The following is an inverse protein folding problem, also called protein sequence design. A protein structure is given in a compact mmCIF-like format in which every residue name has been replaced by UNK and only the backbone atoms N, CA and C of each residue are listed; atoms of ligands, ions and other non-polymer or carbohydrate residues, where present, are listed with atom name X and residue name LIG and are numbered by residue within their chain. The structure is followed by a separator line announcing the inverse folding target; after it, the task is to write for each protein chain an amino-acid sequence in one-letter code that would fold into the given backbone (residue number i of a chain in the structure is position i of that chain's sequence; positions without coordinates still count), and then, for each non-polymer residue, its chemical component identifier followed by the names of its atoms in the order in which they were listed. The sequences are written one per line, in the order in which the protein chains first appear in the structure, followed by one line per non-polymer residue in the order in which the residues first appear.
data_IF_840948080440
#
_entry.id   IF_840948080440
#
_cell.length_a   1.000
_cell.length_b   1.000
_cell.length_c   1.000
_cell.angle_alpha   90.00
_cell.angle_beta   90.00
_cell.angle_gamma   90.00
#
_symmetry.space_group_name_H-M   'P 1'
#
loop_
_entity.id
_entity.type
_entity.pdbx_description
1 polymer ?
#
# COMPACT_ATOMS: atom_id res chain seq x y z
N UNK A 1 -42.82 22.49 29.30
CA UNK A 1 -41.12 22.39 29.20
C UNK A 1 -40.76 21.36 28.30
N UNK A 2 -40.97 20.98 27.12
CA UNK A 2 -41.03 20.21 25.76
C UNK A 2 -39.82 20.29 24.91
N UNK A 3 -38.73 20.92 25.25
CA UNK A 3 -37.96 21.39 24.60
C UNK A 3 -35.82 20.65 24.13
N UNK A 4 -35.77 20.29 25.52
CA UNK A 4 -34.95 19.66 25.26
C UNK A 4 -34.10 18.23 25.02
N UNK A 5 -35.31 17.63 24.76
CA UNK A 5 -35.24 15.81 24.49
C UNK A 5 -34.91 15.23 23.23
N UNK A 6 -35.46 16.29 22.15
CA UNK A 6 -34.90 16.09 20.26
C UNK A 6 -33.31 16.66 20.34
N UNK A 7 -32.85 17.77 21.00
CA UNK A 7 -31.68 17.96 20.31
C UNK A 7 -30.43 16.91 20.92
N UNK A 8 -30.98 16.04 22.09
CA UNK A 8 -30.23 15.17 22.38
C UNK A 8 -30.04 13.68 21.82
N UNK A 9 -31.18 13.86 21.00
CA UNK A 9 -31.48 12.22 20.06
C UNK A 9 -30.87 12.54 18.81
N UNK A 10 -31.10 13.98 18.49
CA UNK A 10 -29.95 14.18 17.58
C UNK A 10 -28.50 13.75 17.25
N UNK A 11 -28.26 14.61 17.98
CA UNK A 11 -26.62 14.55 18.68
C UNK A 11 -26.11 12.87 18.60
N UNK A 12 -26.67 11.92 19.51
CA UNK A 12 -26.85 10.42 19.31
C UNK A 12 -26.61 9.93 18.28
N UNK A 13 -27.76 10.15 17.17
CA UNK A 13 -27.92 9.74 15.83
C UNK A 13 -27.06 10.22 14.63
N UNK A 14 -26.52 11.47 14.80
CA UNK A 14 -25.06 11.49 14.21
C UNK A 14 -24.41 11.24 14.33
N UNK A 15 -24.02 10.82 15.97
CA UNK A 15 -22.79 9.79 16.35
C UNK A 15 -22.47 9.05 15.65
N UNK A 16 -23.87 7.69 15.40
CA UNK A 16 -23.65 6.39 14.86
C UNK A 16 -23.52 6.80 13.10
N UNK A 17 -24.28 7.83 12.99
CA UNK A 17 -23.98 7.82 11.71
C UNK A 17 -22.65 8.12 10.93
N UNK A 18 -21.77 8.87 12.03
CA UNK A 18 -20.56 9.16 11.88
C UNK A 18 -19.10 7.45 11.66
N UNK A 19 -19.43 7.02 12.57
CA UNK A 19 -19.39 5.83 13.34
C UNK A 19 -19.31 4.70 12.35
N UNK A 20 -20.55 5.04 11.32
CA UNK A 20 -20.62 3.96 10.61
C UNK A 20 -19.86 4.42 8.99
N UNK A 21 -20.06 5.65 8.91
CA UNK A 21 -19.38 6.27 7.48
C UNK A 21 -17.65 5.77 7.37
N UNK A 22 -16.78 5.70 8.80
CA UNK A 22 -15.77 5.67 8.62
C UNK A 22 -14.98 4.19 8.51
N UNK A 23 -16.41 3.30 8.79
CA UNK A 23 -15.83 1.94 8.15
C UNK A 23 -15.94 1.44 6.62
N UNK A 24 -16.34 3.13 5.74
CA UNK A 24 -16.72 2.91 4.11
C UNK A 24 -15.34 3.39 3.77
N UNK A 25 -14.38 4.47 4.97
CA UNK A 25 -12.88 4.32 4.14
C UNK A 25 -12.08 3.48 3.96
N UNK A 26 -12.33 3.28 2.28
CA UNK A 26 -11.89 2.15 1.66
C UNK A 26 -10.23 2.63 1.33
N UNK A 27 -9.48 1.68 2.53
CA UNK A 27 -8.53 1.73 1.92
C UNK A 27 -7.96 1.05 0.11
N UNK A 28 -7.56 2.45 -1.05
CA UNK A 28 -7.43 1.51 -2.14
C UNK A 28 -6.49 0.79 -2.15
N UNK A 29 -6.99 -0.54 -2.32
CA UNK A 29 -6.05 -1.96 -2.25
C UNK A 29 -4.97 -1.72 -3.44
N UNK A 30 -3.52 -1.03 -3.24
CA UNK A 30 -2.59 -1.21 -3.94
C UNK A 30 -2.07 -2.64 -4.13
N UNK A 31 -2.36 -2.85 -5.51
CA UNK A 31 -1.85 -4.06 -6.02
C UNK A 31 -0.07 -4.16 -6.67
N UNK A 32 0.49 -2.75 -5.99
CA UNK A 32 1.99 -2.89 -6.17
C UNK A 32 2.72 -4.08 -5.64
N UNK A 33 3.50 -4.85 -5.53
CA UNK A 33 4.32 -6.05 -5.46
C UNK A 33 4.53 -6.07 -3.48
N UNK A 34 4.28 -6.82 -3.43
CA UNK A 34 4.18 -7.25 -1.69
C UNK A 34 4.93 -7.90 -1.05
N UNK A 35 5.39 -7.82 0.31
CA UNK A 35 6.62 -9.04 1.10
C UNK A 35 8.19 -8.44 0.27
N UNK A 36 8.69 -7.28 0.31
CA UNK A 36 9.89 -7.58 -0.40
C UNK A 36 11.21 -7.98 0.73
N UNK A 37 11.49 -9.06 0.70
CA UNK A 37 12.64 -8.97 1.06
C UNK A 37 14.23 -9.40 0.61
N UNK A 38 15.18 -8.75 1.14
CA UNK A 38 16.25 -8.30 -0.15
C UNK A 38 17.49 -9.63 0.82
N UNK A 39 17.63 -10.04 -0.27
CA UNK A 39 18.64 -11.20 0.03
C UNK A 39 19.98 -11.25 -0.29
N UNK A 40 20.39 -10.26 -1.40
CA UNK A 40 21.39 -9.57 -1.44
C UNK A 40 21.50 -8.49 -2.06
N UNK A 41 22.24 -7.99 -1.89
CA UNK A 41 22.75 -6.20 -2.55
C UNK A 41 21.71 -5.39 -1.10
N UNK A 42 21.46 -4.02 -1.73
CA UNK A 42 20.91 -3.18 -0.51
C UNK A 42 19.46 -2.83 -1.86
N UNK A 43 18.05 -2.45 -1.14
CA UNK A 43 17.63 -2.00 -1.64
C UNK A 43 16.27 -1.26 -0.79
N UNK A 44 15.73 -0.24 -0.51
CA UNK A 44 14.85 0.82 -0.63
C UNK A 44 13.46 0.71 -1.51
N UNK A 45 12.57 1.06 -0.36
CA UNK A 45 11.12 1.34 -0.88
C UNK A 45 10.41 2.45 -0.43
N UNK A 46 10.15 3.32 -1.73
CA UNK A 46 8.90 4.07 -1.26
C UNK A 46 7.50 3.98 -1.81
N UNK A 47 6.64 4.12 -0.96
CA UNK A 47 5.29 3.86 -1.73
C UNK A 47 4.54 5.54 -1.73
N UNK A 48 4.13 6.07 -2.33
CA UNK A 48 3.42 7.32 -2.67
C UNK A 48 1.92 6.96 -3.97
N UNK A 49 0.97 7.06 -2.82
CA UNK A 49 -0.02 6.38 -3.60
C UNK A 49 0.23 5.26 -4.32
N UNK A 50 -0.25 5.55 -5.90
CA UNK A 50 -0.05 4.19 -7.10
C UNK A 50 1.33 3.63 -7.17
N UNK A 51 2.24 4.75 -7.01
CA UNK A 51 3.78 4.33 -7.34
C UNK A 51 4.52 4.19 -6.25
N UNK A 52 5.14 2.84 -6.32
CA UNK A 52 6.30 2.52 -5.63
C UNK A 52 7.57 2.28 -6.12
N UNK A 53 8.36 3.41 -5.67
CA UNK A 53 9.88 3.46 -6.02
C UNK A 53 10.49 3.02 -5.19
N UNK A 54 11.74 1.92 -5.90
CA UNK A 54 12.45 1.20 -5.64
C UNK A 54 14.39 1.64 -5.64
N UNK A 55 14.91 2.19 -5.11
CA UNK A 55 16.12 2.09 -5.02
C UNK A 55 17.09 1.05 -5.06
N UNK A 56 17.94 0.71 -5.42
CA UNK A 56 18.72 -0.62 -5.44
C UNK A 56 20.19 -0.24 -5.95
N UNK A 57 20.69 -1.36 -5.61
CA UNK A 57 22.25 -1.43 -6.07
C UNK A 57 22.53 -2.35 -7.24
N UNK A 58 23.43 -2.44 -7.65
CA UNK A 58 23.77 -3.51 -8.64
C UNK A 58 23.90 -4.89 -8.21
N UNK A 59 23.20 -6.11 -8.77
CA UNK A 59 23.10 -6.82 -8.70
C UNK A 59 22.09 -7.69 -7.25
N UNK A 60 21.67 -6.25 -6.62
CA UNK A 60 20.53 -6.34 -5.83
C UNK A 60 19.79 -7.78 -6.15
N UNK A 61 19.46 -8.49 -5.17
CA UNK A 61 17.93 -9.50 -4.84
C UNK A 61 17.24 -9.64 -4.00
N UNK A 62 15.90 -9.39 -4.33
CA UNK A 62 14.54 -9.03 -3.61
C UNK A 62 13.75 -10.34 -3.68
N UNK A 63 13.41 -11.34 -2.68
CA UNK A 63 12.36 -12.29 -2.87
C UNK A 63 10.82 -11.45 -2.13
N UNK A 64 10.10 -11.22 -3.23
CA UNK A 64 8.52 -10.61 -2.80
C UNK A 64 7.63 -12.19 -2.53
N UNK A 65 6.76 -11.77 -1.73
CA UNK A 65 6.00 -12.70 -1.30
C UNK A 65 4.98 -12.85 -2.72
N UNK A 66 4.78 -11.43 -3.28
CA UNK A 66 3.56 -11.56 -4.66
C UNK A 66 4.61 -10.16 -5.10
N UNK A 67 4.38 -10.45 -6.89
CA UNK A 67 4.48 -9.20 -7.32
C UNK A 67 3.55 -9.31 -8.88
N UNK A 68 2.90 -8.57 -8.37
CA UNK A 68 1.60 -7.80 -9.02
C UNK A 68 1.98 -6.23 -9.64
N UNK A 69 1.36 -5.57 -10.70
CA UNK A 69 1.18 -4.19 -10.43
C UNK A 69 -0.64 -4.32 -11.46
N UNK A 70 -1.29 -3.64 -10.24
CA UNK A 70 -2.27 -3.10 -11.03
C UNK A 70 -2.55 -2.14 -12.13
N UNK A 71 -3.71 -1.92 -12.63
CA UNK A 71 -4.20 -1.21 -13.57
C UNK A 71 -3.79 0.41 -13.30
N UNK A 72 -3.38 1.03 -13.76
CA UNK A 72 -3.23 2.48 -13.06
C UNK A 72 -1.90 2.97 -11.91
N UNK A 73 -0.76 1.63 -11.48
CA UNK A 73 -0.30 1.69 -10.61
C UNK A 73 1.51 1.83 -11.53
N UNK A 74 2.00 1.78 -10.74
CA UNK A 74 3.56 1.96 -11.41
C UNK A 74 4.48 2.17 -10.25
N UNK A 75 5.39 0.65 -10.61
CA UNK A 75 6.72 0.40 -10.21
C UNK A 75 7.86 0.43 -10.64
N UNK A 76 8.63 1.65 -10.10
CA UNK A 76 9.68 2.04 -10.69
C UNK A 76 11.10 1.30 -9.78
N UNK A 77 11.96 0.96 -10.72
CA UNK A 77 13.41 0.80 -10.18
C UNK A 77 14.40 1.61 -10.31
N UNK A 78 14.87 2.72 -9.73
CA UNK A 78 16.15 3.73 -9.86
C UNK A 78 17.40 2.70 -9.51
N UNK A 79 18.07 2.50 -10.77
CA UNK A 79 19.23 1.60 -10.14
C UNK A 79 20.64 2.53 -10.86
N UNK A 80 21.95 2.32 -10.38
CA UNK A 80 22.71 3.66 -9.90
C UNK A 80 23.27 4.20 -11.73
N UNK A 81 23.11 3.04 -12.71
CA UNK A 81 23.34 2.72 -14.06
C UNK A 81 22.77 1.87 -15.05
N UNK A 82 22.54 2.18 -16.10
CA UNK A 82 21.79 1.26 -17.21
C UNK A 82 23.06 -0.58 -17.28
N UNK A 83 24.38 -0.52 -17.00
CA UNK A 83 24.60 -1.81 -16.85
C UNK A 83 23.98 -2.50 -15.18
N UNK A 84 23.39 -1.60 -14.49
CA UNK A 84 22.81 -2.49 -12.79
C UNK A 84 21.72 -3.40 -13.52
N UNK A 85 21.56 -4.50 -12.81
CA UNK A 85 20.51 -5.76 -12.73
C UNK A 85 19.66 -5.79 -11.67
N UNK A 86 18.91 -5.79 -11.15
CA UNK A 86 18.14 -6.39 -10.15
C UNK A 86 16.86 -7.91 -10.72
N UNK A 87 17.85 -8.96 -9.39
CA UNK A 87 16.72 -9.98 -9.76
C UNK A 87 15.52 -9.76 -9.10
N UNK A 88 14.42 -9.80 -9.15
CA UNK A 88 12.91 -10.35 -8.44
C UNK A 88 12.60 -11.29 -8.53
N UNK A 89 12.72 -12.41 -7.71
CA UNK A 89 12.31 -13.52 -7.25
C UNK A 89 10.96 -13.62 -6.74
N UNK A 90 9.60 -14.34 -6.76
CA UNK A 90 8.30 -14.56 -6.67
C UNK A 90 7.96 -15.73 -5.46
N UNK A 91 7.94 -15.48 -4.33
CA UNK A 91 8.47 -17.04 -3.16
C UNK A 91 7.22 -17.07 -2.63
N UNK A 92 6.19 -16.24 -2.58
CA UNK A 92 4.67 -16.87 -2.31
C UNK A 92 3.62 -17.67 -3.20
N UNK A 93 3.41 -18.43 -2.60
CA UNK A 93 2.26 -19.38 -3.63
C UNK A 93 1.23 -18.63 -3.56
N UNK A 94 0.03 -18.62 -4.42
CA UNK A 94 -1.60 -18.59 -4.66
C UNK A 94 -1.78 -19.73 -3.85
N UNK A 95 -2.14 -19.32 -2.39
CA UNK A 95 -2.86 -20.84 -1.68
C UNK A 95 -4.46 -20.38 -2.01
#
# INVERSE_FOLDING_TARGET
MEKNRKCRNAFKRNLIAVAVASCFAADLAVANPTGPTVVAGQASFQQAGTLLSITNSPSSIINWRSFSIGASEITRFIQQSAASAVLNRVTGGDL
#
